data_IF_875578956692
#
_entry.id   IF_875578956692
#
_cell.length_a   1.000
_cell.length_b   1.000
_cell.length_c   1.000
_cell.angle_alpha   90.00
_cell.angle_beta   90.00
_cell.angle_gamma   90.00
#
_symmetry.space_group_name_H-M   'P 1'
#
loop_
_entity.id
_entity.type
_entity.pdbx_description
1 polymer ?
#
# COMPACT_ATOMS: atom_id res chain seq x y z
N UNK A 1 8.35 -17.16 -20.42
CA UNK A 1 7.69 -16.09 -19.40
C UNK A 1 8.11 -14.86 -19.39
N UNK A 2 8.12 -13.53 -19.73
CA UNK A 2 9.00 -12.65 -20.04
C UNK A 2 7.96 -11.99 -19.03
N UNK A 3 8.68 -11.16 -18.02
CA UNK A 3 8.01 -10.32 -16.79
C UNK A 3 8.37 -8.76 -17.34
N UNK A 4 7.31 -8.18 -17.64
CA UNK A 4 7.39 -6.81 -17.56
C UNK A 4 6.85 -5.96 -16.33
N UNK A 5 7.45 -5.22 -15.76
CA UNK A 5 7.43 -4.18 -14.54
C UNK A 5 6.76 -2.48 -15.04
N UNK A 6 6.01 -2.50 -15.31
CA UNK A 6 5.20 -0.87 -15.32
C UNK A 6 4.70 0.02 -14.14
N UNK A 7 4.31 1.13 -14.45
CA UNK A 7 3.73 2.09 -13.53
C UNK A 7 2.30 1.78 -13.76
N UNK A 8 1.78 1.72 -12.63
CA UNK A 8 0.29 0.95 -12.16
C UNK A 8 -0.46 1.89 -12.99
N UNK A 9 -1.63 1.98 -14.14
CA UNK A 9 -2.72 2.57 -14.05
C UNK A 9 -3.95 1.94 -13.49
N UNK A 10 -5.36 2.90 -13.68
CA UNK A 10 -6.34 3.08 -13.67
C UNK A 10 -7.04 1.49 -13.68
N UNK A 11 -6.58 0.65 -14.86
CA UNK A 11 -6.91 -0.88 -15.38
C UNK A 11 -6.00 -1.92 -14.50
N UNK A 12 -5.09 -1.41 -14.16
CA UNK A 12 -4.33 -2.45 -13.27
C UNK A 12 -4.92 -2.41 -11.40
N UNK A 13 -5.46 -1.55 -11.04
CA UNK A 13 -6.32 -1.38 -9.80
C UNK A 13 -6.92 -2.52 -9.49
N UNK A 14 -7.74 -3.27 -9.95
CA UNK A 14 -8.30 -4.05 -9.27
C UNK A 14 -7.47 -5.41 -9.45
N UNK A 15 -6.30 -6.03 -10.01
CA UNK A 15 -5.91 -7.28 -10.04
C UNK A 15 -4.21 -6.94 -9.14
N UNK A 16 -4.05 -5.52 -9.16
CA UNK A 16 -2.99 -4.99 -7.54
C UNK A 16 -3.70 -5.20 -6.07
N UNK A 17 -5.02 -4.73 -6.29
CA UNK A 17 -5.72 -4.57 -4.84
C UNK A 17 -5.89 -6.31 -4.65
N UNK A 18 -6.53 -7.30 -5.20
CA UNK A 18 -6.63 -8.74 -5.49
C UNK A 18 -5.05 -9.21 -4.78
N UNK A 19 -4.15 -9.11 -5.29
CA UNK A 19 -2.78 -9.46 -4.94
C UNK A 19 -2.75 -8.08 -3.82
N UNK A 20 -2.59 -8.32 -3.53
CA UNK A 20 -2.53 -7.36 -2.29
C UNK A 20 -3.31 -8.18 -1.00
N UNK A 21 -4.46 -8.27 -0.91
CA UNK A 21 -5.53 -8.56 -0.64
C UNK A 21 -5.12 -10.34 0.02
N UNK A 22 -4.62 -11.26 -1.47
CA UNK A 22 -4.27 -12.23 -1.17
C UNK A 22 -3.13 -12.59 -0.17
N UNK A 23 -2.05 -11.72 -0.49
CA UNK A 23 -0.80 -11.88 0.27
C UNK A 23 -0.96 -11.69 1.39
N UNK A 24 -1.74 -10.49 1.57
CA UNK A 24 -2.10 -10.36 3.19
C UNK A 24 -3.24 -11.38 3.71
N UNK A 25 -4.03 -12.38 3.51
CA UNK A 25 -4.46 -13.07 3.67
C UNK A 25 -4.04 -14.33 4.69
N UNK A 26 -4.67 -14.23 5.91
CA UNK A 26 -3.53 -14.66 6.94
C UNK A 26 -1.92 -14.57 7.45
N UNK A 27 -1.84 -13.19 7.02
CA UNK A 27 -0.94 -12.74 7.16
C UNK A 27 -0.92 -12.64 8.73
N UNK A 28 0.30 -12.79 9.33
CA UNK A 28 0.48 -12.27 10.92
C UNK A 28 -0.33 -11.13 11.47
N UNK A 29 0.27 -10.27 11.13
CA UNK A 29 0.45 -8.58 10.93
C UNK A 29 -1.40 -8.43 11.14
N UNK A 30 -1.59 -8.96 9.88
CA UNK A 30 -2.96 -8.68 9.33
C UNK A 30 -3.84 -8.83 10.59
N UNK A 31 -3.92 -10.32 10.80
CA UNK A 31 -4.50 -10.66 11.54
C UNK A 31 -4.74 -10.34 12.86
N UNK A 32 -3.45 -9.09 13.72
CA UNK A 32 -3.48 -8.75 14.50
C UNK A 32 -3.81 -7.54 14.50
N UNK A 33 -3.76 -6.68 13.64
CA UNK A 33 -4.31 -5.51 13.41
C UNK A 33 -5.93 -5.37 13.10
N UNK A 34 -6.19 -6.60 12.12
CA UNK A 34 -7.87 -6.26 12.47
C UNK A 34 -8.39 -7.43 12.90
N UNK A 35 -9.49 -6.56 13.43
CA UNK A 35 -10.75 -8.08 13.75
C UNK A 35 -11.27 -8.78 12.79
N UNK A 36 -10.54 -9.76 12.82
CA UNK A 36 -11.38 -10.72 11.93
C UNK A 36 -12.77 -11.26 11.42
N UNK A 37 -13.37 -11.09 12.77
CA UNK A 37 -14.73 -11.40 12.59
C UNK A 37 -15.65 -9.74 11.85
N UNK A 38 -14.73 -9.11 11.44
CA UNK A 38 -15.42 -7.22 11.18
C UNK A 38 -14.66 -7.06 9.93
N UNK A 39 -13.71 -7.90 9.21
CA UNK A 39 -13.49 -7.20 8.38
C UNK A 39 -13.89 -7.68 6.79
N UNK A 40 -13.95 -6.65 5.96
CA UNK A 40 -14.55 -6.10 4.96
C UNK A 40 -13.97 -6.22 3.66
N UNK A 41 -13.61 -6.90 2.63
CA UNK A 41 -12.87 -6.94 1.52
C UNK A 41 -13.14 -6.01 0.91
N UNK A 42 -14.74 -5.56 0.79
CA UNK A 42 -15.18 -4.68 0.09
C UNK A 42 -14.40 -2.95 0.61
N UNK A 43 -14.75 -3.04 1.39
CA UNK A 43 -13.86 -1.51 2.54
C UNK A 43 -12.68 -1.76 2.15
N UNK A 44 -11.73 -2.73 2.26
CA UNK A 44 -10.09 -2.75 1.81
C UNK A 44 -9.93 -2.75 1.22
N UNK A 45 -11.07 -3.17 -0.30
CA UNK A 45 -11.05 -3.02 -1.41
C UNK A 45 -10.91 -1.39 -1.60
N UNK A 46 -11.85 -0.66 -1.12
CA UNK A 46 -12.14 0.93 -1.62
C UNK A 46 -10.97 1.79 -0.96
N UNK A 47 -10.25 1.33 0.50
CA UNK A 47 -9.42 1.91 0.85
C UNK A 47 -7.72 1.43 0.18
N UNK A 48 -7.93 0.37 -0.48
CA UNK A 48 -6.38 0.31 -1.35
C UNK A 48 -6.27 0.90 -2.48
N UNK A 49 -7.70 0.86 -3.24
CA UNK A 49 -8.18 1.44 -4.84
C UNK A 49 -7.57 2.76 -4.34
N UNK A 50 -8.07 3.43 -3.07
CA UNK A 50 -7.62 5.03 -2.93
C UNK A 50 -6.16 5.19 -3.19
N UNK A 51 -5.47 4.67 -2.25
CA UNK A 51 -4.43 4.63 -1.79
C UNK A 51 -3.18 4.26 -3.15
N UNK A 52 -3.73 3.72 -3.94
CA UNK A 52 -2.95 3.22 -5.64
C UNK A 52 -3.02 4.17 -6.29
N UNK A 53 -4.42 4.98 -6.48
CA UNK A 53 -4.85 6.13 -7.14
C UNK A 53 -3.71 7.75 -6.52
N UNK A 54 -3.83 8.04 -5.20
CA UNK A 54 -3.05 8.52 -5.03
C UNK A 54 -1.31 8.37 -5.09
N UNK A 55 -0.69 6.72 -5.31
CA UNK A 55 0.60 6.51 -5.23
C UNK A 55 0.60 6.72 -7.02
N UNK A 56 -0.16 6.50 -8.39
CA UNK A 56 0.08 7.29 -9.24
C UNK A 56 0.28 8.64 -9.61
N UNK A 57 0.15 9.43 -8.53
CA UNK A 57 0.21 10.71 -8.73
C UNK A 57 1.70 11.05 -7.96
N UNK A 58 2.05 10.88 -6.49
CA UNK A 58 2.81 10.89 -5.36
C UNK A 58 3.64 9.90 -5.19
N UNK A 59 3.74 8.62 -5.57
CA UNK A 59 4.53 7.57 -5.15
C UNK A 59 5.75 7.35 -6.54
N UNK A 60 5.80 6.21 -6.50
CA UNK A 60 6.36 5.02 -6.99
C UNK A 60 5.58 3.71 -7.11
N UNK A 61 4.24 3.48 -8.11
CA UNK A 61 3.77 2.49 -7.99
C UNK A 61 3.69 1.67 -8.89
N UNK A 62 4.15 0.56 -8.90
CA UNK A 62 4.39 -0.64 -10.22
C UNK A 62 3.85 -1.67 -10.08
N UNK A 63 3.25 -2.33 -11.33
CA UNK A 63 3.01 -3.43 -11.55
C UNK A 63 3.80 -4.45 -12.18
N UNK A 64 3.46 -5.93 -11.82
CA UNK A 64 4.39 -7.09 -12.41
C UNK A 64 3.19 -7.48 -13.53
N UNK A 65 3.75 -7.77 -14.69
CA UNK A 65 2.60 -8.48 -15.65
C UNK A 65 3.00 -9.13 -16.44
N UNK A 66 2.84 -10.54 -16.82
CA UNK A 66 3.43 -11.35 -18.33
C UNK A 66 3.15 -10.74 -19.58
N UNK A 67 4.50 -10.77 -20.21
CA UNK A 67 3.69 -10.18 -21.61
C UNK A 67 2.84 -11.33 -22.81
N UNK A 68 2.11 -10.15 -22.80
CA UNK A 68 0.57 -10.44 -23.61
C UNK A 68 0.07 -10.85 -22.61
N UNK A 69 -0.30 -10.06 -21.83
CA UNK A 69 -1.16 -10.59 -20.25
C UNK A 69 -1.43 -9.44 -19.55
N UNK A 70 -2.62 -8.67 -19.15
CA UNK A 70 -3.55 -7.85 -18.41
C UNK A 70 -2.96 -8.02 -17.26
N UNK A 71 -3.12 -9.41 -16.63
CA UNK A 71 -2.63 -9.93 -15.48
C UNK A 71 -1.59 -9.68 -14.77
N UNK A 72 -2.11 -8.86 -13.57
CA UNK A 72 -1.28 -8.49 -12.74
C UNK A 72 -1.00 -9.23 -12.02
N UNK A 73 0.31 -9.82 -11.89
CA UNK A 73 0.82 -10.95 -10.89
C UNK A 73 2.02 -10.68 -9.31
N UNK A 74 2.16 -9.18 -9.45
CA UNK A 74 2.82 -8.45 -7.99
C UNK A 74 2.60 -7.01 -8.12
N UNK A 75 2.81 -5.98 -7.08
CA UNK A 75 3.06 -4.91 -7.00
C UNK A 75 3.92 -4.19 -5.86
N UNK A 76 4.22 -3.45 -6.26
CA UNK A 76 5.36 -2.89 -5.52
C UNK A 76 4.36 -1.31 -5.24
N UNK A 77 5.04 -0.63 -4.09
CA UNK A 77 4.32 0.68 -4.08
C UNK A 77 5.74 1.12 -2.68
N UNK A 78 6.08 2.26 -3.94
CA UNK A 78 7.23 3.20 -3.12
C UNK A 78 6.90 4.33 -2.75
N UNK A 79 7.65 5.33 -1.80
CA UNK A 79 7.95 6.79 -1.76
C UNK A 79 8.59 7.11 -2.24
N UNK A 80 8.51 8.16 -2.59
CA UNK A 80 9.98 8.81 -2.95
C UNK A 80 10.86 9.42 -1.67
N UNK A 81 11.81 9.65 -1.70
CA UNK A 81 13.00 10.35 -0.08
C UNK A 81 12.23 11.63 -0.24
N UNK A 82 12.07 12.32 0.70
CA UNK A 82 11.63 13.36 1.30
C UNK A 82 12.74 13.85 2.53
N UNK A 83 13.20 15.09 1.95
CA UNK A 83 14.28 15.96 2.73
C UNK A 83 13.61 15.75 4.40
N UNK A 84 14.65 15.48 5.56
CA UNK A 84 14.22 15.80 6.67
C UNK A 84 13.54 17.05 7.53
N UNK A 85 14.21 18.04 6.83
CA UNK A 85 13.52 19.51 6.89
C UNK A 85 12.74 20.75 5.83
N UNK A 86 12.27 19.25 4.84
CA UNK A 86 11.36 19.90 4.30
C UNK A 86 9.82 19.93 4.85
N UNK A 87 9.12 20.89 5.18
CA UNK A 87 7.92 21.31 5.17
C UNK A 87 6.77 20.05 4.83
N UNK A 88 5.79 19.92 5.30
CA UNK A 88 4.68 19.28 4.61
C UNK A 88 4.29 20.27 3.55
N UNK A 89 4.39 19.67 1.99
CA UNK A 89 3.81 20.32 1.15
C UNK A 89 2.52 20.89 1.18
N UNK A 90 1.82 21.51 0.83
CA UNK A 90 -0.14 22.11 0.96
C UNK A 90 -0.12 20.65 0.06
N UNK A 91 0.43 20.08 -1.11
CA UNK A 91 -0.14 18.86 -1.56
C UNK A 91 0.10 17.83 -0.63
N UNK A 92 0.91 17.78 0.08
CA UNK A 92 1.11 16.43 0.90
C UNK A 92 -0.06 16.78 2.23
N UNK A 93 -0.53 17.90 2.75
CA UNK A 93 -1.91 18.11 3.61
C UNK A 93 -2.85 17.85 2.65
N UNK A 94 -3.55 18.75 1.74
CA UNK A 94 -4.64 17.99 0.92
C UNK A 94 -5.01 16.96 0.85
N UNK A 95 -3.71 15.71 0.19
CA UNK A 95 -3.72 14.76 0.24
C UNK A 95 -4.00 14.05 1.08
N UNK A 96 -3.43 14.04 2.34
CA UNK A 96 -3.13 13.84 3.48
C UNK A 96 -4.88 13.65 4.08
N UNK A 97 -5.54 14.86 3.50
CA UNK A 97 -6.72 15.44 4.10
C UNK A 97 -7.93 14.13 3.25
N UNK A 98 -7.35 14.22 1.73
CA UNK A 98 -7.78 13.00 1.02
C UNK A 98 -8.18 11.70 1.44
N UNK A 99 -7.12 11.40 1.57
CA UNK A 99 -6.99 10.24 2.09
C UNK A 99 -7.81 10.00 3.69
N UNK A 100 -7.71 10.79 4.18
CA UNK A 100 -8.42 10.75 5.37
C UNK A 100 -10.31 11.36 5.20
N UNK A 101 -10.57 11.87 4.34
CA UNK A 101 -12.02 12.14 4.13
C UNK A 101 -12.31 10.72 3.48
N UNK A 102 -11.34 10.23 2.53
CA UNK A 102 -12.06 8.88 2.09
C UNK A 102 -12.24 7.88 3.32
N UNK A 103 -10.92 7.38 3.83
CA UNK A 103 -11.43 6.87 5.32
C UNK A 103 -12.57 6.68 5.93
N UNK A 104 -13.14 8.40 6.30
CA UNK A 104 -14.13 8.91 6.78
C UNK A 104 -15.34 8.51 6.53
N UNK A 105 -15.21 8.80 5.10
CA UNK A 105 -16.35 8.37 4.08
C UNK A 105 -16.79 6.92 4.16
N UNK A 106 -15.67 5.81 3.95
CA UNK A 106 -15.91 4.71 3.87
C UNK A 106 -16.14 4.30 5.46
N UNK A 107 -15.45 4.84 6.53
CA UNK A 107 -15.91 4.48 7.85
C UNK A 107 -17.45 4.72 8.13
N UNK A 108 -17.89 5.86 7.76
CA UNK A 108 -20.07 5.67 7.62
C UNK A 108 -20.38 5.00 6.68
N UNK A 109 -19.88 4.92 5.47
CA UNK A 109 -20.78 3.77 4.72
C UNK A 109 -20.50 2.88 5.09
N UNK A 110 -19.26 2.08 5.76
CA UNK A 110 -19.03 0.42 5.72
C UNK A 110 -18.48 0.24 7.19
N UNK A 111 -18.90 0.86 7.96
CA UNK A 111 -18.40 0.78 9.59
C UNK A 111 -17.16 0.80 9.15
N UNK A 112 -16.26 0.45 10.76
CA UNK A 112 -14.97 0.75 10.68
C UNK A 112 -13.78 -0.41 10.37
N UNK A 113 -14.82 -1.18 9.51
CA UNK A 113 -14.22 -2.70 8.68
C UNK A 113 -13.20 -3.21 9.76
N UNK A 114 -13.40 -3.79 11.41
CA UNK A 114 -12.70 -4.43 11.82
C UNK A 114 -11.02 -3.67 12.34
N UNK A 115 -11.03 -2.72 11.77
CA UNK A 115 -9.44 -2.01 12.54
C UNK A 115 -9.56 -1.78 13.76
N UNK A 116 -8.36 -2.19 14.74
CA UNK A 116 -7.87 -2.00 15.94
C UNK A 116 -7.10 -1.18 15.95
N UNK A 117 -7.67 0.29 16.51
CA UNK A 117 -6.88 1.74 15.89
C UNK A 117 -5.92 1.58 17.05
N UNK A 118 -6.27 0.75 18.68
CA UNK A 118 -5.09 0.56 19.51
C UNK A 118 -3.66 0.05 18.76
N UNK A 119 -4.25 -1.21 17.97
CA UNK A 119 -3.20 -1.79 17.75
C UNK A 119 -2.23 -0.96 16.33
N UNK A 120 -3.00 -0.46 15.41
CA UNK A 120 -2.53 0.17 14.59
C UNK A 120 -1.68 1.39 14.60
N UNK A 121 -1.85 2.28 16.20
CA UNK A 121 -1.42 2.94 17.04
C UNK A 121 -0.05 2.66 17.26
N UNK A 122 0.15 1.68 17.87
CA UNK A 122 1.16 0.84 18.11
C UNK A 122 2.29 0.40 17.22
N UNK A 123 1.51 0.06 16.08
CA UNK A 123 3.01 -0.11 14.66
C UNK A 123 3.08 1.41 14.39
N UNK A 124 2.05 2.26 14.00
CA UNK A 124 2.97 3.44 13.57
C UNK A 124 3.92 4.07 14.67
N UNK A 125 3.86 4.00 15.88
CA UNK A 125 5.16 4.23 16.85
C UNK A 125 6.23 3.73 16.82
N UNK A 126 6.15 2.39 16.68
CA UNK A 126 6.99 1.44 16.43
C UNK A 126 7.79 1.77 14.99
N UNK A 127 6.99 1.62 13.89
CA UNK A 127 7.68 1.87 12.87
C UNK A 127 8.51 3.82 12.87
N UNK A 128 7.54 4.80 13.36
CA UNK A 128 8.13 5.61 13.18
C UNK A 128 9.55 5.86 14.75
N UNK A 129 9.52 5.43 15.17
CA UNK A 129 11.06 4.73 15.89
C UNK A 129 12.03 4.16 15.24
N UNK A 130 11.22 2.90 14.38
CA UNK A 130 12.36 2.68 13.66
C UNK A 130 13.28 3.63 12.46
N UNK A 131 11.99 4.11 11.59
CA UNK A 131 12.39 5.13 11.41
C UNK A 131 13.44 6.95 11.44
N UNK A 132 12.68 7.09 12.63
CA UNK A 132 13.80 8.10 13.20
C UNK A 132 15.56 7.68 13.29
N UNK A 133 15.89 6.29 14.21
CA UNK A 133 16.96 5.61 14.14
C UNK A 133 17.59 5.36 13.19
N UNK A 134 16.82 4.84 12.34
CA UNK A 134 17.27 4.57 10.64
C UNK A 134 18.13 5.56 9.67
N UNK A 135 16.67 6.75 9.48
CA UNK A 135 16.47 7.23 8.55
C UNK A 135 17.56 8.85 8.94
N UNK A 136 18.80 8.90 8.71
CA UNK A 136 19.86 9.83 9.08
C UNK A 136 20.04 10.85 7.94
N UNK A 137 20.35 10.07 6.86
CA UNK A 137 20.52 11.11 5.41
C UNK A 137 19.48 12.02 4.63
N UNK A 138 20.06 13.30 4.94
CA UNK A 138 19.16 14.38 4.54
C UNK A 138 18.71 14.53 3.51
N UNK A 139 18.70 13.94 2.49
CA UNK A 139 17.87 14.04 1.07
C UNK A 139 16.76 12.93 1.38
N UNK A 140 16.71 11.99 2.50
CA UNK A 140 15.40 11.04 2.92
C UNK A 140 15.78 9.61 1.94
N UNK A 141 15.13 8.71 2.65
CA UNK A 141 14.86 7.57 1.78
C UNK A 141 13.74 6.54 1.26
N UNK A 142 13.76 6.11 0.23
CA UNK A 142 13.20 5.31 -0.71
C UNK A 142 12.16 4.55 0.09
N UNK A 143 11.19 4.52 0.15
CA UNK A 143 10.34 3.70 1.60
C UNK A 143 9.52 3.28 0.90
N UNK A 144 9.39 1.35 0.87
CA UNK A 144 8.85 0.57 0.23
C UNK A 144 7.92 0.60 1.44
N UNK A 145 6.90 0.43 0.86
CA UNK A 145 5.49 0.55 2.00
C UNK A 145 4.67 -1.27 1.71
N UNK A 146 4.80 -1.55 0.39
CA UNK A 146 4.13 -2.67 0.38
C UNK A 146 4.94 -3.39 -0.99
N UNK A 147 5.29 -4.48 -0.60
CA UNK A 147 5.69 -5.16 -1.95
C UNK A 147 5.04 -6.66 -1.90
N UNK A 148 4.18 -6.99 -3.10
CA UNK A 148 3.61 -8.75 -3.16
C UNK A 148 3.72 -9.32 -4.35
N UNK A 149 3.65 -10.57 -4.46
CA UNK A 149 3.46 -11.22 -5.32
C UNK A 149 2.81 -12.03 -5.29
N UNK A 150 1.70 -12.56 -6.35
CA UNK A 150 0.38 -13.74 -6.09
C UNK A 150 1.55 -15.07 -6.00
N UNK A 151 0.82 -15.68 -4.94
CA UNK A 151 1.07 -17.00 -4.59
C UNK A 151 1.81 -17.67 -6.10
N UNK A 152 0.73 -17.83 -7.43
CA UNK A 152 0.98 -18.66 -8.63
C UNK A 152 2.19 -17.85 -9.55
N UNK A 153 2.69 -16.78 -9.00
CA UNK A 153 3.60 -16.29 -9.06
C UNK A 153 5.18 -15.91 -8.50
N UNK A 154 5.41 -16.85 -7.30
CA UNK A 154 6.03 -16.62 -6.24
C UNK A 154 7.34 -17.75 -7.32
N UNK A 155 8.44 -17.18 -6.82
CA UNK A 155 10.06 -18.51 -7.61
C UNK A 155 10.13 -17.94 -9.04
N UNK A 156 9.40 -17.21 -9.53
CA UNK A 156 9.28 -17.03 -10.93
C UNK A 156 10.05 -15.83 -11.36
N UNK A 157 10.77 -15.25 -10.36
CA UNK A 157 11.81 -13.69 -10.17
C UNK A 157 11.07 -12.64 -10.72
N UNK A 158 9.83 -12.67 -10.12
CA UNK A 158 8.88 -11.74 -10.19
C UNK A 158 9.04 -10.23 -9.02
N UNK A 159 9.23 -10.91 -7.94
CA UNK A 159 9.98 -9.89 -6.77
C UNK A 159 11.15 -9.18 -6.94
N UNK A 160 12.23 -10.11 -7.24
CA UNK A 160 13.65 -9.48 -7.97
C UNK A 160 13.79 -8.19 -9.03
N UNK A 161 12.84 -8.42 -9.69
CA UNK A 161 12.43 -7.22 -11.20
C UNK A 161 12.29 -5.92 -10.58
#
# INVERSE_FOLDING_TARGET
>A
MTIHVTDLTEADIPGAVKAVQEAFSGDPYNVWVYDQSKFSHERNYASLALRMRWGMRNGIFHVAKEEGSDKVMGVAMWLRPRPADAPPTWNDWFEGWRLWFGQINYNMWYGRGGLNVKRYYIWKDAQAKAQRDLWTDPRGYYFLNIMVVLPEAQGKGVGPR
#
